data_IF_200213715803
#
_entry.id   IF_200213715803
#
_cell.length_a   1.000
_cell.length_b   1.000
_cell.length_c   1.000
_cell.angle_alpha   90.00
_cell.angle_beta   90.00
_cell.angle_gamma   90.00
#
_symmetry.space_group_name_H-M   'P 1'
#
loop_
_entity.id
_entity.type
_entity.pdbx_description
1 polymer ?
#
# COMPACT_ATOMS: atom_id res chain seq x y z
N UNK A 1 -11.26 -6.43 -13.22
CA UNK A 1 -9.91 -6.40 -12.51
C UNK A 1 -10.89 -7.02 -10.98
N UNK A 2 -9.70 -7.50 -10.19
CA UNK A 2 -9.85 -7.88 -8.96
C UNK A 2 -10.91 -6.86 -7.71
N UNK A 3 -11.83 -7.31 -7.17
CA UNK A 3 -11.95 -6.74 -6.34
C UNK A 3 -11.34 -6.09 -4.85
N UNK A 4 -11.66 -4.70 -5.04
CA UNK A 4 -10.26 -4.38 -3.50
C UNK A 4 -11.17 -3.55 -2.81
N UNK A 5 -11.13 -4.11 -1.48
CA UNK A 5 -10.86 -3.11 -0.67
C UNK A 5 -10.34 -2.09 0.67
N UNK A 6 -10.51 -1.13 0.36
CA UNK A 6 -8.74 -0.69 0.91
C UNK A 6 -9.84 0.28 2.73
N UNK A 7 -8.86 0.19 3.67
CA UNK A 7 -9.57 0.65 4.82
C UNK A 7 -7.89 1.49 5.40
N UNK A 8 -7.98 2.75 5.46
CA UNK A 8 -6.92 3.20 6.38
C UNK A 8 -7.62 4.15 7.80
N UNK A 9 -6.34 3.38 8.80
CA UNK A 9 -6.50 3.78 10.31
C UNK A 9 -5.52 4.77 10.71
N UNK A 10 -6.40 6.12 11.07
CA UNK A 10 -5.06 7.20 11.01
C UNK A 10 -5.24 7.04 12.97
N UNK A 11 -4.66 7.63 13.39
CA UNK A 11 -4.43 8.09 15.03
C UNK A 11 -5.35 9.41 15.35
N UNK A 12 -5.81 8.97 16.24
CA UNK A 12 -6.64 10.75 16.72
C UNK A 12 -5.80 11.43 17.44
N UNK A 13 -4.43 11.20 16.85
CA UNK A 13 -3.43 12.36 17.34
C UNK A 13 -3.37 13.15 16.31
N UNK A 14 -3.27 15.04 16.51
CA UNK A 14 -2.95 15.73 15.59
C UNK A 14 -1.36 15.71 15.38
N UNK A 15 -0.02 14.75 15.45
CA UNK A 15 1.09 14.69 15.02
C UNK A 15 1.63 13.24 15.98
N UNK A 16 1.96 12.61 15.09
CA UNK A 16 2.27 11.11 15.50
C UNK A 16 1.24 9.83 15.66
N UNK A 17 1.93 8.75 16.39
CA UNK A 17 0.89 8.32 16.68
C UNK A 17 0.84 7.36 15.46
N UNK A 18 0.15 5.57 16.06
CA UNK A 18 0.32 4.00 14.70
C UNK A 18 -0.68 4.90 13.76
N UNK A 19 -0.35 4.53 11.95
CA UNK A 19 -1.31 4.31 11.25
C UNK A 19 -0.94 3.46 10.66
N UNK A 20 -2.24 2.55 9.79
CA UNK A 20 -2.22 1.72 9.47
C UNK A 20 -3.02 1.64 7.79
N UNK A 21 -2.54 1.24 6.99
CA UNK A 21 -3.61 0.83 5.18
C UNK A 21 -3.91 -0.43 5.24
N UNK A 22 -5.00 -1.08 5.55
CA UNK A 22 -5.61 -2.35 5.19
C UNK A 22 -6.21 -2.84 3.99
N UNK A 23 -5.21 -3.61 2.91
CA UNK A 23 -6.14 -3.79 1.43
C UNK A 23 -6.23 -5.67 1.55
N UNK A 24 -7.76 -5.34 1.06
CA UNK A 24 -8.44 -6.75 0.91
C UNK A 24 -8.52 -6.76 -0.57
N UNK A 25 -7.86 -7.90 -1.08
CA UNK A 25 -7.89 -8.28 -2.81
C UNK A 25 -8.05 -9.44 -3.10
N UNK A 26 -9.15 -9.70 -4.17
CA UNK A 26 -9.90 -11.23 -3.95
C UNK A 26 -10.71 -11.01 -5.59
N UNK A 27 -10.91 -12.51 -5.97
CA UNK A 27 -11.61 -12.68 -7.18
C UNK A 27 -12.77 -12.81 -7.46
N UNK A 28 -13.64 -12.36 -6.09
CA UNK A 28 -14.91 -12.57 -5.75
C UNK A 28 -15.07 -10.99 -4.97
N UNK A 29 -16.80 -10.56 -4.96
CA UNK A 29 -17.17 -9.32 -4.70
C UNK A 29 -16.36 -9.45 -2.86
N UNK A 30 -16.07 -8.10 -2.33
CA UNK A 30 -15.38 -7.62 -1.42
C UNK A 30 -16.26 -6.80 -0.35
N UNK A 31 -16.98 -6.59 0.05
CA UNK A 31 -18.08 -5.14 0.87
C UNK A 31 -16.96 -5.16 2.39
N UNK A 32 -15.57 -5.34 2.59
CA UNK A 32 -15.62 -5.23 3.93
C UNK A 32 -13.29 -5.55 4.34
N UNK A 33 -12.90 -4.97 4.99
CA UNK A 33 -12.19 -5.46 5.24
C UNK A 33 -11.94 -7.40 6.43
N UNK A 34 -10.69 -7.83 6.32
CA UNK A 34 -10.53 -9.39 7.10
C UNK A 34 -10.15 -8.97 8.36
N UNK A 35 -10.44 -9.21 9.25
CA UNK A 35 -10.11 -9.40 10.94
C UNK A 35 -8.47 -10.13 10.70
N UNK A 36 -8.27 -10.60 9.83
CA UNK A 36 -6.64 -11.35 9.55
C UNK A 36 -6.03 -10.34 8.11
N UNK A 37 -4.52 -10.19 8.07
CA UNK A 37 -3.91 -10.46 7.13
C UNK A 37 -3.11 -11.30 6.88
N UNK A 38 -2.50 -11.95 5.65
CA UNK A 38 -1.53 -12.58 5.21
C UNK A 38 -0.23 -12.14 4.87
N UNK A 39 -0.22 -10.81 4.72
CA UNK A 39 0.77 -10.16 4.35
C UNK A 39 1.16 -8.73 5.16
N UNK A 40 2.17 -8.68 6.39
CA UNK A 40 1.86 -7.48 6.91
C UNK A 40 3.75 -6.57 6.60
N UNK A 41 3.54 -5.54 6.23
CA UNK A 41 4.66 -4.41 5.98
C UNK A 41 4.97 -4.03 7.48
N UNK A 42 5.88 -4.20 8.01
CA UNK A 42 5.73 -3.51 9.37
C UNK A 42 6.74 -2.46 8.75
N UNK A 43 6.44 -1.05 8.88
CA UNK A 43 7.14 0.49 8.68
C UNK A 43 7.80 1.28 10.40
N UNK A 44 7.05 0.99 11.18
CA UNK A 44 7.78 1.51 12.26
C UNK A 44 7.13 0.11 13.47
N UNK A 45 7.74 0.34 14.35
CA UNK A 45 8.09 -1.18 15.76
C UNK A 45 6.49 -0.46 16.17
N UNK A 46 5.43 -0.34 15.69
CA UNK A 46 4.32 0.02 16.72
C UNK A 46 3.48 -0.89 16.30
N UNK A 47 3.58 -0.99 14.81
CA UNK A 47 3.12 -2.17 14.04
C UNK A 47 3.12 -3.70 14.09
N UNK A 48 4.81 -4.06 15.06
CA UNK A 48 4.58 -5.37 15.88
C UNK A 48 3.49 -5.61 17.05
N UNK A 49 2.97 -4.62 17.68
CA UNK A 49 2.04 -5.00 18.81
C UNK A 49 0.85 -4.95 18.62
N UNK A 50 0.52 -3.75 17.36
CA UNK A 50 -0.57 -3.34 17.32
C UNK A 50 -1.26 -4.13 15.99
N UNK A 51 -1.00 -4.63 14.44
CA UNK A 51 -1.19 -4.99 13.88
C UNK A 51 -0.77 -6.90 13.42
N UNK A 52 0.48 -6.94 13.90
CA UNK A 52 1.13 -8.32 13.90
C UNK A 52 0.18 -9.30 14.47
N UNK A 53 -0.18 -9.11 15.40
CA UNK A 53 -1.65 -10.41 16.09
C UNK A 53 -2.67 -10.50 15.22
N UNK A 54 -2.98 -9.71 14.64
CA UNK A 54 -3.69 -10.07 12.81
C UNK A 54 -3.11 -11.04 11.99
N UNK A 55 -2.05 -11.10 12.00
CA UNK A 55 -0.94 -11.81 11.01
C UNK A 55 -1.73 -13.58 11.08
N UNK A 56 -1.85 -14.22 10.05
CA UNK A 56 -2.19 -15.51 9.58
C UNK A 56 -1.35 -16.35 10.02
N UNK A 57 -1.08 -17.75 10.32
CA UNK A 57 -0.09 -18.41 10.99
C UNK A 57 0.88 -18.83 9.64
N UNK A 58 0.42 -18.62 8.30
CA UNK A 58 1.13 -19.08 7.16
C UNK A 58 1.28 -17.59 6.49
N UNK A 59 1.10 -16.64 7.29
CA UNK A 59 1.33 -15.01 6.62
C UNK A 59 2.95 -14.57 7.15
N UNK A 60 3.08 -13.69 6.15
CA UNK A 60 4.62 -13.66 6.03
C UNK A 60 4.75 -11.87 6.64
N UNK A 61 5.37 -11.78 7.95
CA UNK A 61 5.79 -10.50 8.50
C UNK A 61 7.18 -9.72 7.83
N UNK A 62 6.62 -8.47 7.32
CA UNK A 62 8.87 -8.00 6.80
C UNK A 62 8.46 -6.83 7.82
N UNK A 63 9.56 -6.92 8.19
CA UNK A 63 10.07 -5.74 9.54
C UNK A 63 11.63 -5.56 9.46
N UNK A 64 11.77 -4.55 10.15
CA UNK A 64 13.19 -4.22 10.91
C UNK A 64 13.77 -5.44 11.62
N UNK A 65 14.97 -5.85 11.44
CA UNK A 65 16.10 -6.41 12.31
C UNK A 65 16.19 -5.73 13.30
N UNK A 66 16.28 -4.59 13.87
CA UNK A 66 16.61 -3.87 15.25
C UNK A 66 15.06 -4.22 15.71
N UNK A 67 14.05 -3.89 15.35
CA UNK A 67 12.82 -4.34 15.93
C UNK A 67 12.23 -5.45 16.76
N UNK A 68 12.85 -6.37 16.17
CA UNK A 68 13.00 -7.88 16.62
C UNK A 68 13.39 -8.22 17.92
N UNK A 69 14.67 -7.43 18.52
CA UNK A 69 15.04 -7.59 19.95
C UNK A 69 15.20 -9.11 20.00
N UNK A 70 15.41 -9.63 19.47
CA UNK A 70 16.20 -11.11 19.67
C UNK A 70 14.69 -11.98 19.65
N UNK A 71 13.53 -11.85 19.71
CA UNK A 71 12.42 -12.43 19.37
C UNK A 71 12.18 -12.71 17.98
N UNK A 72 11.95 -14.23 17.93
CA UNK A 72 11.55 -15.28 17.45
C UNK A 72 10.15 -15.51 16.58
N UNK A 73 9.76 -14.47 15.34
CA UNK A 73 8.44 -14.47 15.11
C UNK A 73 8.14 -15.62 14.28
N UNK A 74 7.07 -16.15 15.45
CA UNK A 74 6.34 -17.76 14.85
C UNK A 74 6.31 -17.80 13.00
N UNK A 75 6.08 -16.76 12.84
CA UNK A 75 5.42 -16.90 11.22
C UNK A 75 6.80 -16.66 9.83
N UNK A 76 6.48 -16.79 9.51
CA UNK A 76 7.75 -16.64 8.08
C UNK A 76 8.17 -14.93 8.32
N UNK A 77 9.07 -14.83 8.11
CA UNK A 77 9.81 -13.42 8.54
C UNK A 77 10.73 -12.77 7.11
N UNK A 78 10.70 -12.10 6.91
CA UNK A 78 11.61 -10.87 6.13
C UNK A 78 11.87 -10.52 7.13
N UNK A 79 13.26 -9.92 7.57
CA UNK A 79 13.77 -9.04 7.94
C UNK A 79 15.27 -8.53 7.66
N UNK A 80 14.68 -7.60 7.57
CA UNK A 80 16.23 -6.51 6.87
C UNK A 80 15.81 -5.23 7.59
N UNK A 81 17.43 -4.52 7.48
CA UNK A 81 17.20 -2.78 7.75
C UNK A 81 16.70 -2.19 6.74
N UNK A 82 15.37 -1.86 7.51
CA UNK A 82 15.06 -0.08 5.97
C UNK A 82 16.15 0.80 5.89
N UNK A 83 16.91 1.01 6.89
CA UNK A 83 18.12 1.88 6.81
C UNK A 83 18.97 1.95 5.86
N UNK A 84 19.69 0.76 6.32
CA UNK A 84 20.51 0.00 5.72
C UNK A 84 20.10 0.06 3.56
N UNK A 85 18.87 -0.97 3.37
CA UNK A 85 18.78 -0.97 1.97
C UNK A 85 17.86 0.21 1.68
N UNK A 86 17.80 1.27 2.56
CA UNK A 86 17.21 2.87 1.87
C UNK A 86 18.68 3.44 0.99
N UNK A 87 19.84 3.14 1.36
CA UNK A 87 21.39 3.19 1.26
C UNK A 87 21.55 2.84 -0.21
N UNK A 88 22.09 4.01 -1.48
CA UNK A 88 22.15 2.72 -2.83
C UNK A 88 23.19 4.28 -3.21
N UNK A 89 24.08 3.89 -3.59
CA UNK A 89 24.79 5.11 -4.33
C UNK A 89 25.24 6.71 -3.60
N UNK A 90 24.94 6.42 -2.39
CA UNK A 90 24.87 8.42 -1.68
C UNK A 90 23.53 9.08 -2.30
N UNK A 91 22.74 8.59 -2.49
CA UNK A 91 21.31 8.71 -2.57
C UNK A 91 20.35 8.41 -1.24
N UNK A 92 19.24 8.70 -1.09
CA UNK A 92 18.69 8.00 0.09
C UNK A 92 17.24 7.44 -0.34
N UNK A 93 17.25 6.20 -0.83
CA UNK A 93 15.47 5.44 -1.63
C UNK A 93 14.46 6.05 -0.49
N UNK A 94 13.50 6.62 -0.84
CA UNK A 94 12.14 6.56 -0.35
C UNK A 94 11.82 5.01 0.37
N UNK A 95 11.64 4.72 1.18
CA UNK A 95 11.34 3.30 2.23
C UNK A 95 9.72 2.82 1.88
N UNK A 96 9.28 3.88 1.31
CA UNK A 96 7.65 3.44 1.16
C UNK A 96 7.64 2.73 -0.17
N UNK A 97 8.36 3.02 -1.20
CA UNK A 97 8.80 2.73 -2.54
C UNK A 97 9.48 1.47 -2.57
N UNK A 98 10.36 1.10 -1.79
CA UNK A 98 11.30 -0.22 -1.06
C UNK A 98 10.21 -0.96 -0.92
N UNK A 99 9.43 -0.46 0.06
CA UNK A 99 8.14 -1.88 0.40
C UNK A 99 7.40 -1.90 -0.21
N UNK A 100 7.05 -1.41 -1.30
CA UNK A 100 6.41 -1.31 -2.57
C UNK A 100 6.96 -2.44 -3.75
N UNK A 101 7.85 -2.24 -3.40
CA UNK A 101 9.00 -3.13 -4.48
C UNK A 101 9.01 -4.82 -4.00
N UNK A 102 9.34 -4.95 -2.17
CA UNK A 102 9.29 -6.22 -1.58
C UNK A 102 7.55 -6.35 -1.78
N UNK A 103 6.44 -5.91 -1.66
CA UNK A 103 5.28 -6.37 -1.79
C UNK A 103 4.83 -7.29 -3.07
N UNK A 104 5.52 -6.29 -4.11
CA UNK A 104 5.52 -6.46 -5.22
C UNK A 104 5.97 -7.74 -6.01
N UNK A 105 7.42 -8.38 -5.04
CA UNK A 105 7.82 -9.46 -5.72
C UNK A 105 7.06 -10.54 -4.29
N UNK A 106 6.61 -10.09 -3.61
CA UNK A 106 6.14 -11.21 -2.88
C UNK A 106 4.43 -11.32 -3.17
N UNK A 107 4.05 -10.37 -3.94
CA UNK A 107 2.69 -10.64 -5.14
C UNK A 107 2.86 -11.32 -6.43
N UNK A 108 4.17 -11.78 -6.77
CA UNK A 108 4.45 -12.13 -8.16
C UNK A 108 3.90 -10.90 -9.00
N UNK A 109 4.01 -9.25 -8.84
CA UNK A 109 3.83 -8.64 -9.77
C UNK A 109 4.82 -8.03 -9.96
N UNK A 110 5.14 -7.90 -11.54
CA UNK A 110 5.90 -7.17 -12.48
C UNK A 110 6.06 -6.04 -12.43
N UNK A 111 7.65 -5.17 -11.91
CA UNK A 111 7.76 -4.12 -11.44
C UNK A 111 7.09 -2.96 -12.89
N UNK A 112 7.28 -3.73 -13.53
CA UNK A 112 7.15 -3.21 -15.04
C UNK A 112 5.32 -2.11 -15.14
N UNK A 113 5.04 -3.31 -14.85
CA UNK A 113 3.04 -2.68 -14.26
C UNK A 113 2.87 -1.38 -12.87
N UNK A 114 3.77 -1.55 -12.46
CA UNK A 114 4.19 -0.22 -11.16
C UNK A 114 4.52 1.34 -11.86
N UNK A 115 5.44 1.01 -12.72
CA UNK A 115 6.33 2.15 -13.27
C UNK A 115 5.21 3.25 -13.78
N UNK A 116 4.39 3.12 -14.72
CA UNK A 116 3.67 3.98 -15.11
C UNK A 116 2.09 4.84 -13.81
N UNK A 117 2.11 4.06 -13.02
CA UNK A 117 1.39 4.03 -11.85
C UNK A 117 2.89 5.46 -10.98
N UNK A 118 3.72 5.08 -11.14
CA UNK A 118 4.69 5.82 -10.13
C UNK A 118 5.20 7.30 -11.06
N UNK A 119 5.03 7.08 -12.31
CA UNK A 119 5.19 8.37 -13.56
C UNK A 119 3.91 9.19 -13.06
N UNK A 120 2.54 8.86 -13.15
CA UNK A 120 1.37 9.34 -12.85
C UNK A 120 1.47 10.34 -11.36
N UNK A 121 2.04 9.64 -10.51
CA UNK A 121 2.25 9.98 -9.25
C UNK A 121 3.25 11.23 -8.90
N UNK A 122 4.13 10.83 -9.30
CA UNK A 122 6.12 11.95 -9.53
C UNK A 122 6.13 12.29 -10.51
N UNK A 123 6.27 12.11 -11.69
CA UNK A 123 6.61 12.47 -12.71
C UNK A 123 6.69 14.13 -13.02
N UNK A 124 5.64 14.84 -12.29
CA UNK A 124 5.44 16.38 -11.92
C UNK A 124 6.45 16.44 -10.96
N UNK A 125 7.62 15.85 -10.58
CA UNK A 125 8.53 16.55 -9.51
C UNK A 125 9.62 16.63 -9.98
N UNK A 126 9.87 16.17 -11.31
CA UNK A 126 11.05 15.96 -12.22
C UNK A 126 11.38 14.14 -12.65
N UNK A 127 12.88 14.40 -13.46
CA UNK A 127 13.61 12.84 -13.57
C UNK A 127 14.13 12.70 -12.39
N UNK A 128 15.11 13.27 -11.77
CA UNK A 128 15.75 12.87 -10.96
C UNK A 128 14.73 11.81 -9.63
N UNK A 129 13.82 12.57 -9.11
CA UNK A 129 12.74 11.78 -8.13
C UNK A 129 12.13 10.97 -8.72
N UNK A 130 11.92 10.58 -9.79
CA UNK A 130 10.98 9.82 -11.26
C UNK A 130 12.63 8.53 -10.56
N UNK A 131 13.59 8.55 -11.14
CA UNK A 131 14.99 7.56 -11.15
C UNK A 131 15.11 6.84 -9.88
N UNK A 132 14.98 7.92 -8.64
CA UNK A 132 15.05 7.19 -7.26
C UNK A 132 14.10 6.50 -6.81
N UNK A 133 12.82 7.14 -7.39
CA UNK A 133 11.56 6.11 -7.37
C UNK A 133 11.44 4.81 -7.60
N UNK A 134 12.25 4.56 -8.78
CA UNK A 134 12.20 3.41 -10.04
C UNK A 134 13.22 2.87 -9.21
N UNK A 135 14.66 3.42 -8.86
CA UNK A 135 15.42 2.72 -8.34
C UNK A 135 14.95 1.79 -7.25
N UNK A 136 14.27 2.76 -6.13
CA UNK A 136 13.69 2.00 -4.99
C UNK A 136 12.87 1.02 -5.23
N UNK A 137 12.20 1.07 -6.09
CA UNK A 137 10.87 -0.12 -6.56
C UNK A 137 11.53 -1.36 -7.07
N UNK A 138 12.69 -1.21 -7.38
CA UNK A 138 13.66 -2.09 -8.13
C UNK A 138 14.09 -2.94 -7.26
N UNK A 139 15.24 -2.09 -6.10
CA UNK A 139 16.05 -2.36 -5.01
C UNK A 139 14.98 -3.21 -4.45
N UNK A 140 14.08 -2.76 -3.36
CA UNK A 140 12.76 -3.76 -2.99
C UNK A 140 12.51 -5.01 -3.35
N UNK A 141 12.23 -4.90 -5.12
CA UNK A 141 11.58 -6.30 -5.49
C UNK A 141 13.08 -7.13 -5.64
N UNK A 142 14.41 -6.47 -6.16
CA UNK A 142 15.79 -7.79 -6.12
C UNK A 142 15.96 -8.34 -4.89
N UNK A 143 15.76 -7.46 -3.67
CA UNK A 143 16.12 -7.84 -2.47
C UNK A 143 15.44 -9.42 -2.32
N UNK A 144 13.99 -9.37 -2.74
CA UNK A 144 13.10 -10.49 -2.09
C UNK A 144 13.67 -11.62 -2.78
N UNK A 145 14.07 -11.50 -4.20
CA UNK A 145 14.76 -12.31 -5.24
C UNK A 145 15.53 -12.67 -4.87
N UNK A 146 16.46 -11.94 -4.31
CA UNK A 146 18.06 -12.56 -4.34
C UNK A 146 18.34 -13.05 -2.62
N UNK A 147 17.62 -12.53 -1.77
CA UNK A 147 17.73 -13.18 -0.23
C UNK A 147 16.10 -14.57 0.25
N UNK A 148 15.14 -13.89 -0.32
CA UNK A 148 14.07 -14.63 0.15
C UNK A 148 13.17 -15.52 -0.95
N UNK A 149 14.30 -15.65 -2.24
CA UNK A 149 13.58 -16.38 -3.22
C UNK A 149 12.92 -17.39 -3.04
N UNK A 150 12.56 -18.03 -2.32
CA UNK A 150 11.35 -19.21 -1.72
C UNK A 150 10.25 -18.80 -1.22
N UNK A 151 9.95 -16.91 -1.06
CA UNK A 151 8.83 -16.30 -0.93
C UNK A 151 8.74 -15.25 -2.22
N UNK A 152 9.47 -15.40 -3.29
CA UNK A 152 9.04 -15.05 -4.43
C UNK A 152 8.06 -15.11 -5.16
N UNK A 153 6.28 -14.38 -5.02
CA UNK A 153 5.37 -14.78 -5.68
C UNK A 153 4.62 -15.84 -4.68
N UNK A 154 5.21 -15.94 -3.62
CA UNK A 154 4.54 -16.54 -2.27
C UNK A 154 2.90 -16.35 -2.39
N UNK A 155 2.41 -15.51 -2.25
CA UNK A 155 1.06 -14.95 -2.91
C UNK A 155 0.15 -14.44 -4.00
N UNK A 156 0.89 -15.01 -4.82
CA UNK A 156 0.49 -14.73 -6.16
C UNK A 156 -1.50 -15.17 -6.66
N UNK A 157 -1.60 -13.98 -6.89
CA UNK A 157 -3.29 -13.43 -7.07
C UNK A 157 -3.45 -14.62 -8.70
N UNK A 158 -4.68 -15.19 -8.52
CA UNK A 158 -5.57 -16.12 -9.31
C UNK A 158 -5.11 -15.39 -10.40
N UNK A 159 -5.29 -16.17 -11.73
CA UNK A 159 -5.59 -14.79 -12.51
C UNK A 159 -7.22 -14.17 -13.31
N UNK A 160 -7.79 -14.09 -13.48
CA UNK A 160 -9.15 -13.69 -13.91
C UNK A 160 -9.19 -13.76 -15.46
N UNK A 161 -10.13 -15.10 -15.04
CA UNK A 161 -10.60 -15.67 -16.66
C UNK A 161 -11.91 -14.13 -17.44
N UNK A 162 -11.99 -13.66 -16.60
CA UNK A 162 -13.02 -12.58 -17.47
C UNK A 162 -12.67 -11.26 -16.79
N UNK A 163 -11.48 -10.39 -16.96
CA UNK A 163 -11.04 -9.30 -15.97
C UNK A 163 -12.33 -8.28 -17.05
N UNK A 164 -13.30 -7.90 -15.99
CA UNK A 164 -13.74 -6.46 -16.16
C UNK A 164 -12.92 -5.71 -15.58
N UNK A 165 -13.05 -4.14 -16.38
CA UNK A 165 -12.72 -3.24 -15.53
C UNK A 165 -13.59 -2.37 -14.55
N UNK A 166 -12.99 -2.06 -12.96
CA UNK A 166 -13.68 -1.83 -12.50
C UNK A 166 -13.18 -0.49 -11.80
N UNK A 167 -14.00 0.32 -11.38
CA UNK A 167 -13.18 2.05 -11.04
C UNK A 167 -13.14 1.16 -9.31
N UNK A 168 -12.13 1.89 -8.91
CA UNK A 168 -11.52 1.95 -7.45
C UNK A 168 -11.42 3.59 -6.87
N UNK A 169 -12.61 3.66 -6.22
CA UNK A 169 -12.57 5.10 -5.33
C UNK A 169 -12.54 5.16 -4.48
N UNK A 170 -12.40 6.38 -3.74
CA UNK A 170 -12.37 6.13 -1.69
C UNK A 170 -14.06 6.85 -1.80
N UNK A 171 -14.65 6.34 -0.51
CA UNK A 171 -15.87 6.64 -0.16
C UNK A 171 -16.37 7.91 -0.42
N UNK A 172 -15.85 8.93 0.11
CA UNK A 172 -15.79 10.67 -0.39
C UNK A 172 -16.05 10.45 -2.22
N UNK A 173 -15.18 10.33 -2.90
CA UNK A 173 -15.71 9.93 -4.36
C UNK A 173 -16.40 9.96 -4.73
N UNK A 174 -17.21 8.54 -4.01
CA UNK A 174 -18.37 7.81 -4.46
C UNK A 174 -19.64 8.33 -4.15
N UNK A 175 -19.67 8.94 -2.96
CA UNK A 175 -20.64 10.29 -2.54
C UNK A 175 -21.09 11.00 -3.64
N UNK A 176 -19.26 11.89 -4.03
CA UNK A 176 -19.57 13.06 -4.77
C UNK A 176 -20.04 12.69 -6.34
N UNK A 177 -19.44 11.25 -6.52
CA UNK A 177 -19.96 11.06 -7.96
C UNK A 177 -21.58 10.50 -8.04
N UNK A 178 -22.05 10.05 -6.73
CA UNK A 178 -23.41 10.08 -6.48
C UNK A 178 -24.04 11.51 -6.95
N UNK A 179 -24.10 12.28 -6.09
CA UNK A 179 -24.28 13.61 -6.10
C UNK A 179 -24.36 14.06 -7.75
N UNK A 180 -23.01 14.18 -8.43
CA UNK A 180 -22.98 14.74 -9.42
C UNK A 180 -24.00 13.58 -10.37
N UNK A 181 -24.16 12.72 -10.48
CA UNK A 181 -25.20 11.77 -11.47
C UNK A 181 -26.42 11.61 -11.08
N UNK A 182 -26.51 12.08 -9.92
CA UNK A 182 -28.31 12.78 -9.65
C UNK A 182 -28.62 14.13 -9.67
N UNK A 183 -27.55 14.91 -10.55
CA UNK A 183 -27.80 16.27 -11.02
C UNK A 183 -27.62 17.11 -9.73
N UNK A 184 -26.91 16.96 -9.02
CA UNK A 184 -26.69 18.40 -7.91
C UNK A 184 -25.93 19.21 -8.58
N UNK A 185 -26.40 20.10 -8.39
CA UNK A 185 -26.12 21.93 -9.19
C UNK A 185 -25.43 22.69 -8.08
N UNK A 186 -25.79 22.44 -6.93
CA UNK A 186 -25.15 23.31 -5.69
C UNK A 186 -24.74 22.30 -4.43
N UNK A 187 -23.72 22.75 -4.38
CA UNK A 187 -23.12 22.30 -3.11
C UNK A 187 -22.73 23.15 -1.95
N UNK A 188 -23.02 23.59 -0.45
CA UNK A 188 -23.01 24.05 0.40
C UNK A 188 -22.14 23.59 1.19
N UNK A 189 -20.55 23.61 1.84
CA UNK A 189 -20.09 22.92 2.43
C UNK A 189 -18.92 23.87 3.58
N UNK A 190 -18.68 22.83 4.69
CA UNK A 190 -17.80 23.39 5.61
C UNK A 190 -16.57 22.88 5.04
N UNK A 191 -14.55 23.42 5.17
CA UNK A 191 -14.14 22.76 5.16
C UNK A 191 -13.16 21.84 5.99
N UNK A 192 -13.68 20.87 6.14
CA UNK A 192 -13.30 19.51 7.54
C UNK A 192 -13.51 18.73 7.18
N UNK A 193 -11.95 18.12 7.73
CA UNK A 193 -11.56 16.32 7.44
C UNK A 193 -12.20 15.77 8.17
N UNK A 194 -13.12 14.78 7.31
CA UNK A 194 -12.90 13.96 6.19
C UNK A 194 -13.53 14.60 5.05
N UNK A 195 -14.21 15.26 5.44
CA UNK A 195 -15.31 15.65 4.06
C UNK A 195 -15.15 16.34 3.08
N UNK A 196 -13.97 17.44 3.59
CA UNK A 196 -13.35 18.03 2.26
C UNK A 196 -12.92 17.38 0.78
N UNK A 197 -13.01 16.32 0.83
CA UNK A 197 -12.54 15.46 -0.46
C UNK A 197 -14.02 15.09 -1.15
N UNK A 198 -15.33 14.76 -0.57
CA UNK A 198 -16.29 15.26 -1.13
C UNK A 198 -16.51 16.86 -2.31
N UNK A 199 -16.07 17.66 -1.32
CA UNK A 199 -15.87 18.87 -2.28
C UNK A 199 -15.61 19.18 -2.93
N UNK A 200 -13.96 18.82 -3.08
CA UNK A 200 -12.87 18.92 -3.84
C UNK A 200 -13.22 18.15 -5.11
N UNK A 201 -13.46 16.75 -4.83
CA UNK A 201 -14.40 15.91 -6.46
C UNK A 201 -15.28 16.46 -6.75
N UNK A 202 -16.04 17.42 -5.99
CA UNK A 202 -17.61 17.75 -6.79
C UNK A 202 -17.01 19.00 -7.93
N UNK A 203 -15.93 19.82 -7.17
CA UNK A 203 -15.44 21.21 -8.08
C UNK A 203 -14.34 20.56 -8.96
N UNK A 204 -13.94 19.43 -9.10
CA UNK A 204 -13.36 18.93 -10.02
C UNK A 204 -13.92 18.34 -11.13
N UNK A 205 -14.87 17.57 -11.06
CA UNK A 205 -16.08 17.37 -12.05
C UNK A 205 -17.33 17.61 -12.29
N UNK A 206 -17.96 18.89 -11.84
CA UNK A 206 -19.17 19.71 -12.04
C UNK A 206 -19.00 20.29 -13.14
#
# INVERSE_FOLDING_TARGET
GYDVYGYRQFSSRIKGGHTSYKLRIANHPVATIASSCNLLIAMDPDTLEVDAPELTAEGILVTDTAWLEGKKPKVRTVALSWNELSKADGTTLPKNILALGITAALLGIDTAKLLPLLEKQYGRKGAEVMETNRLALETGYEYIKNNYHDLLAAFTMPELENPQPKLFMLGNEAVALGALTSGAKFMSAYPITPSSEIMEYMVKYA
#
